data_IF_445295534311
#
_entry.id   IF_445295534311
#
_cell.length_a   1.000
_cell.length_b   1.000
_cell.length_c   1.000
_cell.angle_alpha   90.00
_cell.angle_beta   90.00
_cell.angle_gamma   90.00
#
_symmetry.space_group_name_H-M   'P 1'
#
loop_
_entity.id
_entity.type
_entity.pdbx_description
1 polymer ?
#
# COMPACT_ATOMS: atom_id res chain seq x y z
N UNK A 1 -1.47 24.19 17.75
CA UNK A 1 -1.07 23.05 18.05
C UNK A 1 -1.53 22.25 17.14
N UNK A 2 -0.58 22.22 15.88
CA UNK A 2 -0.61 21.35 14.92
C UNK A 2 -0.58 20.13 15.08
N UNK A 3 -1.27 19.31 14.19
CA UNK A 3 -1.55 18.19 14.63
C UNK A 3 -0.28 17.71 12.89
N UNK A 4 0.23 16.90 13.72
CA UNK A 4 1.72 16.06 12.90
C UNK A 4 0.71 15.31 11.51
N UNK A 5 0.05 16.07 10.31
CA UNK A 5 -0.94 14.75 9.97
C UNK A 5 -0.10 13.40 9.73
N UNK A 6 -1.10 12.61 9.77
CA UNK A 6 -1.69 11.32 10.16
C UNK A 6 -0.92 10.43 9.02
N UNK A 7 0.27 9.77 8.49
CA UNK A 7 1.17 8.89 7.62
C UNK A 7 -0.24 7.63 7.16
N UNK A 8 -1.60 8.28 7.57
CA UNK A 8 -2.47 6.96 7.07
C UNK A 8 -2.92 6.91 5.86
N UNK A 9 -3.52 5.45 5.27
CA UNK A 9 -4.07 5.67 3.57
C UNK A 9 -5.45 5.50 3.83
N UNK A 10 -6.24 6.44 3.13
CA UNK A 10 -7.68 5.92 3.39
C UNK A 10 -8.17 5.84 1.80
N UNK A 11 -8.69 4.64 1.71
CA UNK A 11 -9.56 4.21 0.44
C UNK A 11 -10.69 4.54 0.55
N UNK A 12 -11.28 4.90 -0.44
CA UNK A 12 -12.98 4.98 -0.49
C UNK A 12 -12.99 4.23 -2.06
N UNK A 13 -14.22 3.50 -1.77
CA UNK A 13 -14.95 3.31 -3.16
C UNK A 13 -15.78 4.11 -3.79
N UNK A 14 -15.99 3.22 -5.05
CA UNK A 14 -16.86 4.29 -6.08
C UNK A 14 -18.30 4.74 -5.08
N UNK A 15 -18.20 4.54 -4.43
CA UNK A 15 -19.65 4.87 -4.10
C UNK A 15 -19.31 6.20 -2.54
N UNK A 16 -18.09 6.29 -3.12
CA UNK A 16 -17.07 7.16 -1.81
C UNK A 16 -17.03 6.62 -0.36
N UNK A 17 -17.52 5.58 0.01
CA UNK A 17 -17.68 5.25 1.18
C UNK A 17 -16.29 4.80 1.70
N UNK A 18 -15.50 4.84 3.07
CA UNK A 18 -14.74 4.34 2.98
C UNK A 18 -14.47 2.62 3.39
N UNK A 19 -13.24 2.05 2.65
CA UNK A 19 -13.42 0.94 1.76
C UNK A 19 -12.25 0.19 3.21
N UNK A 20 -10.96 0.99 3.06
CA UNK A 20 -9.92 0.39 4.07
C UNK A 20 -9.24 1.51 4.70
N UNK A 21 -8.56 1.66 5.84
CA UNK A 21 -7.88 2.16 6.34
C UNK A 21 -6.54 1.44 6.80
N UNK A 22 -5.97 2.51 6.77
CA UNK A 22 -3.91 2.18 6.91
C UNK A 22 -3.68 2.50 8.29
N UNK A 23 -3.84 2.36 9.62
CA UNK A 23 -3.08 3.30 10.42
C UNK A 23 -1.56 2.73 10.60
N UNK A 24 -0.74 3.61 10.37
CA UNK A 24 0.69 3.87 11.11
C UNK A 24 1.04 5.22 11.41
N UNK A 25 0.69 5.80 12.88
CA UNK A 25 0.91 6.81 12.63
C UNK A 25 2.39 7.68 13.31
N UNK A 26 3.01 6.60 12.41
CA UNK A 26 4.82 6.82 12.39
C UNK A 26 5.67 6.47 10.99
N UNK A 27 5.92 7.45 10.46
CA UNK A 27 6.75 7.32 9.44
C UNK A 27 7.95 7.66 9.74
N UNK A 28 8.52 6.81 11.04
CA UNK A 28 9.88 6.76 11.47
C UNK A 28 10.82 5.94 9.88
N UNK A 29 11.87 6.00 9.87
CA UNK A 29 12.60 4.89 8.76
C UNK A 29 12.18 3.81 8.96
N UNK A 30 12.67 2.80 8.22
CA UNK A 30 12.56 0.85 8.16
C UNK A 30 12.74 0.47 9.39
N UNK A 31 14.45 0.77 9.86
CA UNK A 31 14.17 0.64 11.43
C UNK A 31 13.49 0.69 12.61
N UNK A 32 12.61 1.33 12.49
CA UNK A 32 11.49 1.96 13.12
C UNK A 32 10.34 1.45 12.81
N UNK A 33 9.89 1.64 11.76
CA UNK A 33 8.88 1.53 10.61
C UNK A 33 7.54 0.81 11.48
N UNK A 34 7.54 0.03 12.11
CA UNK A 34 6.71 -0.97 13.28
C UNK A 34 5.74 -2.07 12.24
N UNK A 35 4.61 -2.47 12.44
CA UNK A 35 3.76 -3.09 11.87
C UNK A 35 2.79 -2.19 11.39
N UNK A 36 2.25 -2.22 10.16
CA UNK A 36 1.04 -2.01 9.80
C UNK A 36 -0.02 -2.36 9.70
N UNK A 37 -1.02 -2.01 10.12
CA UNK A 37 -2.07 -2.43 10.51
C UNK A 37 -2.98 -2.41 9.12
N UNK A 38 -3.55 -3.15 8.24
CA UNK A 38 -4.63 -3.12 7.01
C UNK A 38 -6.39 -3.01 7.70
N UNK A 39 -7.22 -2.13 8.06
CA UNK A 39 -8.32 -2.50 8.46
C UNK A 39 -9.22 -2.09 7.30
N UNK A 40 -10.56 -2.74 7.55
CA UNK A 40 -11.85 -2.22 7.13
C UNK A 40 -12.18 -0.80 7.34
N UNK A 41 -13.20 -0.34 6.62
CA UNK A 41 -13.93 1.34 6.86
C UNK A 41 -14.40 1.30 8.25
N UNK A 42 -14.64 0.05 9.04
CA UNK A 42 -15.29 0.17 10.43
C UNK A 42 -14.37 -0.07 11.41
N UNK A 43 -12.43 -0.77 11.02
CA UNK A 43 -11.55 -0.36 11.57
C UNK A 43 -10.99 -2.16 12.32
N UNK A 44 -11.82 -2.75 11.94
CA UNK A 44 -11.53 -4.55 11.94
C UNK A 44 -9.89 -4.80 11.09
N UNK A 45 -9.56 -5.11 11.90
CA UNK A 45 -7.92 -5.69 11.61
C UNK A 45 -7.72 -6.74 10.49
N UNK A 46 -7.63 -6.36 9.27
CA UNK A 46 -7.58 -7.68 8.05
C UNK A 46 -5.89 -7.85 7.77
N UNK A 47 -5.16 -7.39 7.83
CA UNK A 47 -3.62 -7.55 7.52
C UNK A 47 -2.77 -7.05 8.32
N UNK A 48 -1.57 -7.60 8.49
CA UNK A 48 -0.67 -7.00 9.20
C UNK A 48 0.28 -7.43 8.23
N UNK A 49 1.18 -6.05 8.22
CA UNK A 49 2.32 -6.02 7.32
C UNK A 49 3.84 -5.60 8.06
N UNK A 50 4.60 -6.74 8.34
CA UNK A 50 6.08 -6.16 8.79
C UNK A 50 6.89 -5.94 8.06
N UNK A 51 7.62 -5.38 8.34
CA UNK A 51 9.04 -4.99 7.47
C UNK A 51 10.20 -6.19 8.14
N UNK A 52 10.92 -6.71 6.73
CA UNK A 52 12.13 -7.69 7.24
C UNK A 52 13.23 -6.56 7.43
N UNK A 53 13.41 -6.50 8.91
CA UNK A 53 14.73 -5.76 8.89
C UNK A 53 15.96 -6.26 8.44
N UNK A 54 16.89 -5.51 8.07
CA UNK A 54 18.14 -5.55 7.23
C UNK A 54 17.81 -6.59 6.07
N UNK A 55 16.78 -5.88 5.69
CA UNK A 55 16.55 -6.81 3.81
C UNK A 55 17.26 -5.64 2.99
N UNK A 56 18.36 -6.15 2.25
CA UNK A 56 19.02 -5.33 1.34
C UNK A 56 17.69 -5.00 0.06
N UNK A 57 16.36 -5.72 -0.44
CA UNK A 57 15.61 -5.73 -1.06
C UNK A 57 14.05 -5.08 -0.85
N UNK A 58 14.30 -4.30 0.72
CA UNK A 58 12.92 -3.79 0.91
C UNK A 58 11.78 -5.08 1.07
N UNK A 59 12.35 -6.22 1.67
CA UNK A 59 11.12 -7.30 2.12
C UNK A 59 10.09 -6.93 3.09
N UNK A 60 9.18 -7.20 2.77
CA UNK A 60 7.72 -7.09 3.85
C UNK A 60 7.21 -8.32 3.85
N UNK A 61 6.70 -8.96 4.97
CA UNK A 61 5.59 -10.04 4.92
C UNK A 61 4.40 -9.61 5.68
N UNK A 62 3.19 -10.52 4.88
CA UNK A 62 2.33 -10.15 4.89
C UNK A 62 1.50 -11.50 6.17
N UNK A 63 0.78 -11.04 7.07
CA UNK A 63 -0.10 -11.93 7.80
C UNK A 63 -1.35 -11.57 7.94
N UNK A 64 -2.13 -12.69 7.66
CA UNK A 64 -3.19 -12.47 8.81
C UNK A 64 -3.35 -11.59 9.78
N UNK A 65 -4.35 -10.49 9.82
CA UNK A 65 -4.63 -10.23 11.39
C UNK A 65 -5.51 -11.46 12.35
N UNK A 66 -4.83 -11.65 13.04
CA UNK A 66 -5.39 -11.98 14.22
C UNK A 66 -6.77 -11.25 15.24
N UNK A 67 -7.99 -11.18 15.20
CA UNK A 67 -9.09 -10.58 16.49
C UNK A 67 -8.49 -10.25 17.71
N UNK A 68 -6.90 -10.45 18.00
CA UNK A 68 -6.60 -10.34 19.57
C UNK A 68 -6.33 -8.68 19.97
N UNK A 69 -7.79 -8.04 19.85
CA UNK A 69 -7.49 -6.88 20.81
C UNK A 69 -7.01 -6.85 22.06
N UNK A 70 -6.30 -5.67 22.61
CA UNK A 70 -5.50 -5.14 23.70
C UNK A 70 -4.14 -5.04 23.79
N UNK A 71 -3.71 -4.29 24.15
CA UNK A 71 -2.64 -3.58 24.78
C UNK A 71 -1.79 -4.51 25.64
N UNK A 72 -2.56 -5.56 26.52
CA UNK A 72 -2.35 -6.12 27.70
C UNK A 72 -2.57 -7.40 27.38
N UNK A 73 -2.78 -8.07 26.70
CA UNK A 73 -2.74 -9.53 26.81
C UNK A 73 -1.67 -10.61 25.90
N UNK A 74 -0.98 -11.43 26.42
CA UNK A 74 -0.30 -12.28 26.21
C UNK A 74 -0.41 -12.87 24.86
N UNK A 75 0.48 -12.95 24.16
CA UNK A 75 0.43 -13.50 22.45
C UNK A 75 -0.20 -14.76 22.31
N UNK A 76 -1.53 -14.86 21.95
CA UNK A 76 -1.84 -16.42 21.83
C UNK A 76 -1.02 -17.24 20.84
N UNK A 77 -0.76 -18.71 20.97
CA UNK A 77 -0.30 -19.33 19.99
C UNK A 77 -0.64 -19.52 18.87
N UNK A 78 -1.38 -18.48 18.64
CA UNK A 78 -2.07 -18.83 17.02
C UNK A 78 -1.48 -18.39 15.90
N UNK A 79 -0.82 -19.28 14.57
CA UNK A 79 -0.10 -19.27 14.28
C UNK A 79 -0.30 -18.08 12.90
N UNK A 80 -0.22 -16.58 13.46
CA UNK A 80 -0.18 -15.82 11.82
C UNK A 80 -0.37 -16.38 11.10
N UNK A 81 -1.16 -16.76 10.00
CA UNK A 81 -1.06 -17.68 8.87
C UNK A 81 -0.39 -16.47 7.78
N UNK A 82 1.09 -16.52 7.27
CA UNK A 82 1.81 -16.04 6.16
C UNK A 82 0.65 -16.38 5.17
N UNK A 83 0.72 -14.28 4.60
CA UNK A 83 -0.33 -14.68 3.69
C UNK A 83 0.48 -14.44 2.17
N UNK A 84 1.47 -13.44 2.10
CA UNK A 84 2.35 -13.22 0.87
C UNK A 84 3.87 -12.90 1.45
N UNK A 85 4.66 -12.70 1.04
CA UNK A 85 5.71 -11.84 1.01
C UNK A 85 6.24 -10.86 -0.52
N UNK A 86 6.78 -9.55 0.24
CA UNK A 86 6.64 -8.65 -0.93
C UNK A 86 8.21 -8.30 -1.05
N UNK A 87 9.08 -8.45 -2.24
CA UNK A 87 10.28 -7.62 -2.12
C UNK A 87 10.63 -6.92 -3.56
N UNK A 88 11.21 -5.83 -3.74
CA UNK A 88 11.93 -5.10 -4.54
C UNK A 88 12.85 -5.72 -5.67
N UNK A 89 12.49 -6.06 -7.12
CA UNK A 89 13.22 -7.27 -7.81
C UNK A 89 14.85 -6.72 -8.05
N UNK A 90 15.21 -5.49 -7.77
CA UNK A 90 16.59 -4.93 -7.16
C UNK A 90 17.16 -3.56 -6.30
N UNK A 91 17.70 -4.13 -5.53
CA UNK A 91 17.89 -2.90 -4.36
C UNK A 91 18.92 -1.56 -5.00
N UNK A 92 19.02 -2.18 -6.56
CA UNK A 92 20.61 -1.12 -6.36
C UNK A 92 19.70 -0.18 -8.09
N UNK A 93 18.27 -0.33 -8.58
CA UNK A 93 17.91 0.24 -9.75
C UNK A 93 16.73 0.99 -8.83
N UNK A 94 16.60 2.13 -9.72
CA UNK A 94 15.49 2.93 -9.45
C UNK A 94 13.95 2.69 -10.10
N UNK A 95 13.90 1.04 -10.34
CA UNK A 95 12.91 0.48 -10.76
C UNK A 95 11.87 0.17 -9.49
N UNK A 96 10.37 0.88 -9.86
CA UNK A 96 9.32 0.67 -8.87
C UNK A 96 8.75 -1.08 -9.10
N UNK A 97 9.44 -2.13 -9.65
CA UNK A 97 9.47 -3.52 -10.13
C UNK A 97 9.57 -4.26 -8.33
N UNK A 98 8.29 -4.82 -8.40
CA UNK A 98 8.40 -6.06 -7.02
C UNK A 98 7.71 -7.21 -7.73
N UNK A 99 8.22 -8.41 -6.67
CA UNK A 99 7.59 -10.30 -6.97
C UNK A 99 6.38 -10.33 -5.50
N UNK A 100 5.48 -10.60 -5.91
CA UNK A 100 5.00 -11.12 -4.66
C UNK A 100 5.09 -12.71 -4.35
N UNK A 101 5.68 -13.14 -3.61
CA UNK A 101 5.73 -14.76 -3.29
C UNK A 101 4.46 -15.30 -2.21
N UNK A 102 3.34 -15.60 -3.40
CA UNK A 102 2.24 -16.23 -2.87
C UNK A 102 1.99 -17.44 -3.53
N UNK A 103 0.52 -17.78 -3.11
CA UNK A 103 -0.34 -18.66 -3.57
C UNK A 103 -1.98 -18.66 -4.53
N UNK A 104 -2.27 -17.55 -5.15
CA UNK A 104 -0.92 -17.29 -6.50
C UNK A 104 -0.42 -16.09 -6.14
N UNK A 105 0.62 -16.31 -6.95
CA UNK A 105 2.01 -14.98 -6.98
C UNK A 105 1.48 -13.91 -7.86
N UNK A 106 2.11 -12.85 -7.53
CA UNK A 106 1.78 -11.63 -8.14
C UNK A 106 3.06 -10.85 -8.71
N UNK A 107 3.41 -9.86 -9.61
CA UNK A 107 4.39 -9.59 -10.43
C UNK A 107 3.87 -7.92 -10.46
N UNK A 108 4.28 -7.15 -10.06
CA UNK A 108 4.22 -5.44 -10.42
C UNK A 108 5.17 -4.55 -11.35
N UNK A 109 4.33 -4.62 -12.01
CA UNK A 109 5.31 -3.94 -13.39
C UNK A 109 4.76 -2.19 -13.33
N UNK A 110 6.00 -1.39 -13.97
CA UNK A 110 5.62 0.02 -14.03
C UNK A 110 6.15 1.19 -13.10
N UNK A 111 5.50 2.17 -12.76
CA UNK A 111 6.11 3.08 -11.89
C UNK A 111 4.82 3.88 -11.17
N UNK A 112 5.31 3.35 -9.73
CA UNK A 112 3.96 3.45 -8.32
C UNK A 112 4.40 4.66 -8.04
N UNK A 113 5.73 5.67 -8.31
CA UNK A 113 5.60 7.11 -8.24
C UNK A 113 5.19 7.69 -9.06
N UNK A 114 4.55 7.36 -10.68
CA UNK A 114 4.22 7.92 -11.24
C UNK A 114 2.82 7.65 -11.50
N UNK A 115 2.33 7.07 -10.43
CA UNK A 115 0.70 6.39 -10.53
C UNK A 115 0.72 5.34 -11.47
N UNK A 116 1.66 4.32 -12.49
CA UNK A 116 1.28 4.01 -13.59
C UNK A 116 1.41 2.73 -13.30
N UNK A 117 1.06 1.76 -12.74
CA UNK A 117 1.38 0.31 -12.18
C UNK A 117 0.62 -0.48 -12.61
N UNK A 118 0.95 -1.27 -12.80
CA UNK A 118 0.15 -3.15 -12.97
C UNK A 118 0.67 -4.17 -12.22
N UNK A 119 -0.40 -4.73 -11.66
CA UNK A 119 -0.37 -6.04 -10.60
C UNK A 119 -0.84 -7.37 -11.30
N UNK A 120 0.07 -7.99 -11.57
CA UNK A 120 -0.24 -9.31 -12.50
C UNK A 120 0.14 -10.52 -12.21
N UNK A 121 -0.78 -11.23 -12.65
CA UNK A 121 -0.69 -12.81 -12.09
C UNK A 121 0.65 -13.20 -12.46
N UNK A 122 1.15 -14.02 -11.28
CA UNK A 122 2.58 -15.15 -12.02
C UNK A 122 2.30 -16.04 -12.65
N UNK A 123 1.17 -16.97 -12.86
CA UNK A 123 0.79 -17.66 -13.47
C UNK A 123 0.41 -17.47 -15.29
N UNK A 124 -0.24 -16.91 -15.38
CA UNK A 124 -1.16 -16.51 -16.42
C UNK A 124 -0.75 -14.85 -17.18
N UNK A 125 0.03 -14.23 -16.30
CA UNK A 125 0.76 -13.02 -17.23
C UNK A 125 -1.01 -11.90 -16.81
N UNK A 126 -1.76 -12.48 -16.42
CA UNK A 126 -3.90 -11.67 -16.15
C UNK A 126 -3.09 -10.53 -15.25
N UNK A 127 -3.81 -8.80 -15.76
CA UNK A 127 -3.78 -8.52 -14.96
C UNK A 127 -4.92 -8.18 -13.77
N UNK A 128 -4.48 -8.19 -12.54
CA UNK A 128 -5.18 -8.02 -11.29
C UNK A 128 -5.73 -7.20 -10.43
N UNK A 129 -4.88 -6.09 -10.94
CA UNK A 129 -5.34 -4.83 -11.02
C UNK A 129 -4.41 -3.47 -11.48
N UNK A 130 -5.36 -2.20 -11.73
CA UNK A 130 -4.25 -1.21 -12.09
C UNK A 130 -4.28 0.00 -11.14
N UNK A 131 -2.91 0.98 -11.09
CA UNK A 131 -2.82 1.93 -10.62
C UNK A 131 -2.54 2.99 -11.29
N UNK A 132 -3.54 3.58 -11.44
CA UNK A 132 -3.45 5.05 -12.30
C UNK A 132 -3.92 6.74 -11.86
N UNK A 133 -2.85 7.17 -11.81
CA UNK A 133 -3.62 8.75 -11.72
C UNK A 133 -4.89 8.88 -12.06
N UNK A 134 -5.46 9.71 -10.66
CA UNK A 134 -6.72 10.60 -10.71
C UNK A 134 -7.11 11.60 -11.47
N UNK A 135 -7.39 11.92 -12.59
CA UNK A 135 -8.10 13.37 -13.07
C UNK A 135 -9.37 13.65 -12.50
N UNK A 136 -8.99 15.06 -12.07
CA UNK A 136 -10.70 15.31 -12.07
C UNK A 136 -10.74 16.31 -13.30
N UNK A 137 -11.82 16.00 -14.12
CA UNK A 137 -12.28 16.65 -15.14
C UNK A 137 -13.55 17.25 -14.76
N UNK A 138 -13.78 18.56 -14.44
CA UNK A 138 -15.63 18.89 -14.40
C UNK A 138 -15.64 19.73 -16.22
N UNK A 139 -16.81 19.07 -16.59
CA UNK A 139 -16.92 19.55 -17.87
C UNK A 139 -16.61 21.07 -18.39
N UNK A 140 -16.31 21.59 -17.86
CA UNK A 140 -15.87 23.51 -17.72
C UNK A 140 -14.48 23.52 -17.42
N UNK A 141 -13.40 22.87 -17.12
CA UNK A 141 -12.02 23.24 -16.68
C UNK A 141 -11.19 22.62 -17.53
N UNK A 142 -9.72 22.97 -18.01
CA UNK A 142 -8.71 21.95 -18.25
C UNK A 142 -8.78 20.65 -17.10
N UNK A 143 -8.12 19.91 -17.18
CA UNK A 143 -8.14 18.87 -16.65
C UNK A 143 -7.09 18.90 -15.63
N UNK A 144 -6.80 19.02 -14.29
CA UNK A 144 -6.79 19.27 -13.27
C UNK A 144 -5.94 17.62 -12.85
N UNK A 145 -4.96 16.83 -12.91
CA UNK A 145 -4.57 15.98 -12.40
C UNK A 145 -4.37 16.52 -10.52
N UNK A 146 -5.24 15.26 -10.13
CA UNK A 146 -4.94 15.52 -8.28
C UNK A 146 -3.23 15.38 -8.12
N UNK A 147 -3.26 15.53 -6.92
CA UNK A 147 -1.95 15.34 -6.47
C UNK A 147 -1.46 13.72 -6.70
N UNK A 148 0.06 13.48 -6.70
CA UNK A 148 0.86 12.43 -6.64
C UNK A 148 0.01 11.61 -5.25
N UNK A 149 -0.51 12.25 -4.38
CA UNK A 149 -0.96 11.52 -2.81
C UNK A 149 -2.26 10.75 -3.52
N UNK A 150 -2.95 11.13 -4.53
CA UNK A 150 -4.63 10.85 -4.98
C UNK A 150 -4.23 9.93 -6.35
N UNK A 151 -4.48 8.58 -6.28
CA UNK A 151 -4.54 8.03 -7.78
C UNK A 151 -6.28 6.63 -7.69
N UNK A 152 -6.49 6.20 -8.63
CA UNK A 152 -7.18 5.28 -8.77
C UNK A 152 -6.84 4.00 -8.39
N UNK A 153 -7.66 2.99 -7.91
CA UNK A 153 -6.78 1.66 -7.78
C UNK A 153 -8.00 0.81 -8.57
N UNK A 154 -8.23 0.02 -9.63
CA UNK A 154 -8.55 -0.69 -10.30
C UNK A 154 -8.66 -2.45 -10.26
N UNK A 155 -9.16 -3.17 -9.71
CA UNK A 155 -9.17 -4.50 -9.13
C UNK A 155 -10.42 -5.53 -9.75
N UNK A 156 -9.66 -6.92 -10.59
CA UNK A 156 -10.42 -7.10 -11.98
C UNK A 156 -11.32 -8.31 -10.79
N UNK A 157 -12.44 -8.53 -11.11
CA UNK A 157 -13.40 -9.67 -10.29
C UNK A 157 -12.57 -10.56 -9.98
N UNK A 158 -12.74 -12.01 -9.20
CA UNK A 158 -11.99 -12.67 -8.73
C UNK A 158 -10.65 -12.32 -8.54
N UNK A 159 -10.63 -11.22 -7.68
CA UNK A 159 -9.40 -10.92 -7.40
C UNK A 159 -9.54 -10.80 -5.71
N UNK A 160 -8.45 -11.02 -4.29
CA UNK A 160 -8.88 -10.63 -3.08
C UNK A 160 -8.44 -9.21 -3.21
N UNK A 161 -9.70 -8.20 -3.25
CA UNK A 161 -9.10 -7.10 -2.90
C UNK A 161 -7.86 -6.49 -1.59
N UNK A 162 -8.10 -7.05 -0.85
CA UNK A 162 -7.79 -6.94 0.83
C UNK A 162 -5.91 -7.22 0.12
N UNK A 163 -5.69 -8.39 -0.31
CA UNK A 163 -4.57 -9.05 -0.85
C UNK A 163 -3.70 -7.32 -1.86
N UNK A 164 -4.51 -7.16 -2.42
CA UNK A 164 -4.35 -6.26 -3.47
C UNK A 164 -3.63 -4.70 -2.87
N UNK A 165 -4.53 -4.38 -2.04
CA UNK A 165 -4.48 -3.27 -1.29
C UNK A 165 -3.31 -3.50 -0.21
N UNK A 166 -3.01 -4.70 0.62
CA UNK A 166 -2.05 -4.84 1.33
C UNK A 166 -0.60 -4.52 0.28
N UNK A 167 -0.62 -5.03 -1.24
CA UNK A 167 0.48 -4.94 -2.03
C UNK A 167 0.58 -3.28 -2.19
N UNK A 168 -0.60 -2.84 -2.34
CA UNK A 168 -0.29 -0.95 -2.48
C UNK A 168 0.25 -0.25 -1.33
N UNK A 169 0.03 -1.13 0.27
CA UNK A 169 0.61 -0.28 1.15
C UNK A 169 2.17 -0.75 0.95
N UNK A 170 2.42 -1.65 1.05
CA UNK A 170 3.72 -1.78 0.79
C UNK A 170 4.82 -1.15 -0.37
N UNK A 171 4.06 -0.61 -1.60
CA UNK A 171 4.36 -0.12 -2.45
C UNK A 171 4.92 0.94 -2.08
N UNK A 172 3.95 1.47 -1.59
CA UNK A 172 4.02 2.78 -0.77
C UNK A 172 5.07 3.11 0.01
N UNK A 173 5.23 2.18 0.94
CA UNK A 173 6.42 2.31 1.91
C UNK A 173 7.71 1.90 0.91
N UNK A 174 7.94 0.92 -0.06
CA UNK A 174 9.28 0.90 -0.76
C UNK A 174 9.43 1.66 -1.73
N UNK A 175 8.95 2.06 -2.75
CA UNK A 175 9.05 2.97 -3.87
C UNK A 175 8.91 4.97 -3.51
N UNK A 176 9.26 4.84 -2.31
CA UNK A 176 9.23 6.75 -1.82
C UNK A 176 10.47 7.19 -2.87
N UNK A 177 9.67 8.38 -3.35
CA UNK A 177 10.21 9.14 -3.63
C UNK A 177 10.54 10.17 -2.28
N UNK A 178 11.62 11.05 -1.49
CA UNK A 178 11.59 11.93 -1.00
C UNK A 178 10.61 12.47 -1.39
N UNK A 179 10.01 13.13 0.37
CA UNK A 179 8.50 14.19 0.14
C UNK A 179 9.49 15.35 -0.55
N UNK A 180 9.44 16.13 -1.13
CA UNK A 180 9.33 17.44 -1.61
C UNK A 180 8.40 18.43 -1.11
N UNK A 181 8.17 19.16 0.13
CA UNK A 181 7.89 20.00 0.31
C UNK A 181 7.36 20.98 -1.13
N UNK A 182 6.18 21.29 -0.87
CA UNK A 182 5.95 22.17 -2.00
C UNK A 182 6.05 23.41 -1.41
N UNK A 183 7.18 24.48 -1.92
CA UNK A 183 7.66 25.53 -2.08
C UNK A 183 6.85 26.50 -2.48
N UNK A 184 5.38 27.24 -1.58
CA UNK A 184 4.70 28.13 -2.17
C UNK A 184 5.36 29.22 -2.14
N UNK A 185 6.43 29.07 -3.59
CA UNK A 185 6.78 30.63 -4.12
C UNK A 185 5.65 31.76 -4.16
N UNK A 186 5.64 32.31 -3.26
CA UNK A 186 4.86 33.39 -2.92
C UNK A 186 5.64 34.57 -4.22
N UNK A 187 4.62 34.71 -4.66
CA UNK A 187 4.71 36.29 -5.86
C UNK A 187 3.73 37.34 -5.49
#
# INVERSE_FOLDING_TARGET
MGFQGTDGFCVYDDAGRLAFRVDNYSRRRKLCAGELLLMDGQGTPLLSLRPQLLSLHDRWNCYTATEEGGLDKKPSPTPQQQVFTMSRCSALKSSDEAEVAAAPAYRIEGSFSRRNCKIRRGSDCEEAARIARKSAGVASRPVATLGDDVFSLVVRPGVDVATIMAIVVVMDRICHKPYTPMVCSSQ
#
